data_IF_579679228076
#
_entry.id   IF_579679228076
#
_cell.length_a   1.000
_cell.length_b   1.000
_cell.length_c   1.000
_cell.angle_alpha   90.00
_cell.angle_beta   90.00
_cell.angle_gamma   90.00
#
_symmetry.space_group_name_H-M   'P 1'
#
loop_
_entity.id
_entity.type
_entity.pdbx_description
1 polymer ?
#
# COMPACT_ATOMS: atom_id res chain seq x y z
N UNK A 1 -9.44 13.43 -50.59
CA UNK A 1 -9.67 14.29 -49.12
C UNK A 1 -10.55 13.61 -48.26
N UNK A 2 -11.44 13.24 -48.06
CA UNK A 2 -12.28 12.65 -47.10
C UNK A 2 -12.11 11.51 -46.55
N UNK A 3 -11.81 10.71 -47.31
CA UNK A 3 -11.33 9.42 -46.90
C UNK A 3 -10.18 9.22 -45.50
N UNK A 4 -9.28 9.85 -45.46
CA UNK A 4 -7.96 10.21 -45.16
C UNK A 4 -8.36 10.93 -43.72
N UNK A 5 -9.60 12.00 -43.77
CA UNK A 5 -9.91 12.40 -42.11
C UNK A 5 -10.60 11.18 -41.52
N UNK A 6 -11.37 10.42 -41.97
CA UNK A 6 -12.04 9.16 -41.13
C UNK A 6 -10.75 8.25 -40.59
N UNK A 7 -9.80 7.65 -41.29
CA UNK A 7 -8.95 6.97 -40.80
C UNK A 7 -7.89 7.44 -39.54
N UNK A 8 -7.85 8.61 -40.01
CA UNK A 8 -6.93 9.52 -38.77
C UNK A 8 -7.74 9.29 -37.43
N UNK A 9 -9.60 9.39 -37.53
CA UNK A 9 -10.69 9.52 -36.19
C UNK A 9 -10.49 8.49 -35.51
N UNK A 10 -10.50 7.23 -36.31
CA UNK A 10 -10.44 6.12 -35.61
C UNK A 10 -8.64 5.84 -34.89
N UNK A 11 -7.88 6.27 -35.47
CA UNK A 11 -6.32 6.09 -34.51
C UNK A 11 -7.01 6.54 -33.58
N UNK A 12 -7.39 7.85 -32.98
CA UNK A 12 -7.44 8.90 -31.82
C UNK A 12 -8.22 7.82 -30.98
N UNK A 13 -9.25 6.90 -31.38
CA UNK A 13 -10.29 6.63 -30.03
C UNK A 13 -9.72 5.00 -29.65
N UNK A 14 -9.06 4.29 -30.54
CA UNK A 14 -8.17 3.45 -30.12
C UNK A 14 -6.56 3.41 -29.05
N UNK A 15 -6.37 4.52 -28.55
CA UNK A 15 -6.08 5.48 -28.00
C UNK A 15 -6.07 5.44 -26.24
N UNK A 16 -7.46 5.09 -25.85
CA UNK A 16 -7.90 4.82 -24.34
C UNK A 16 -7.02 4.58 -23.53
N UNK A 17 -6.11 4.58 -23.07
CA UNK A 17 -5.21 4.61 -21.96
C UNK A 17 -6.32 3.82 -20.78
N UNK A 18 -6.47 2.90 -20.44
CA UNK A 18 -7.76 1.88 -19.80
C UNK A 18 -6.63 2.01 -18.58
N UNK A 19 -6.90 3.08 -17.76
CA UNK A 19 -6.10 2.98 -16.60
C UNK A 19 -6.91 2.06 -15.56
N UNK A 20 -5.27 1.00 -15.25
CA UNK A 20 -5.28 0.13 -14.61
C UNK A 20 -6.75 -0.20 -13.01
N UNK A 21 -7.65 -0.75 -13.21
CA UNK A 21 -8.43 -1.17 -11.97
C UNK A 21 -8.32 -2.27 -10.95
N UNK A 22 -7.29 -1.52 -10.30
CA UNK A 22 -7.39 -2.43 -9.18
C UNK A 22 -8.54 -2.13 -7.92
N UNK A 23 -9.21 -3.38 -7.51
CA UNK A 23 -9.53 -3.88 -6.32
C UNK A 23 -9.76 -4.38 -5.22
N UNK A 24 -10.33 -3.98 -4.17
CA UNK A 24 -10.01 -4.52 -3.25
C UNK A 24 -11.44 -4.97 -2.05
N UNK A 25 -12.10 -6.51 -2.18
CA UNK A 25 -13.11 -6.61 -2.22
C UNK A 25 -13.33 -8.02 -1.19
N UNK A 26 -13.94 -7.52 0.00
CA UNK A 26 -13.72 -8.65 1.24
C UNK A 26 -12.48 -9.51 1.15
N UNK A 27 -11.70 -8.76 1.26
CA UNK A 27 -10.15 -9.14 1.25
C UNK A 27 -9.35 -9.51 0.03
N UNK A 28 -10.33 -9.81 -0.69
CA UNK A 28 -9.65 -9.97 -2.15
C UNK A 28 -8.95 -9.39 -3.01
N UNK A 29 -8.23 -9.41 -3.32
CA UNK A 29 -7.40 -8.23 -4.43
C UNK A 29 -7.07 -8.77 -5.96
N UNK A 30 -8.02 -7.68 -6.53
CA UNK A 30 -7.90 -7.85 -8.19
C UNK A 30 -7.28 -7.18 -8.91
N UNK A 31 -6.65 -7.00 -10.32
CA UNK A 31 -6.10 -6.16 -10.84
C UNK A 31 -7.16 -6.91 -12.30
N UNK A 32 -7.74 -5.33 -12.88
CA UNK A 32 -8.67 -5.62 -14.27
C UNK A 32 -9.29 -6.94 -14.16
N UNK A 33 -9.62 -7.31 -12.54
CA UNK A 33 -10.62 -8.80 -12.61
C UNK A 33 -10.10 -9.74 -12.17
N UNK A 34 -8.88 -9.88 -12.64
CA UNK A 34 -7.83 -11.12 -12.68
C UNK A 34 -7.40 -10.77 -10.75
N UNK A 35 -7.11 -12.15 -10.56
CA UNK A 35 -7.12 -11.99 -8.85
C UNK A 35 -5.69 -12.44 -8.86
N UNK A 36 -5.18 -11.51 -7.97
CA UNK A 36 -3.68 -10.85 -7.79
C UNK A 36 -3.10 -11.23 -6.06
N UNK A 37 -3.86 -10.96 -5.23
CA UNK A 37 -3.38 -11.23 -3.93
C UNK A 37 -4.65 -11.49 -2.64
N UNK A 38 -4.17 -11.26 -1.71
CA UNK A 38 -5.46 -11.35 -0.62
C UNK A 38 -4.82 -10.78 0.28
N UNK A 39 -5.58 -9.73 1.11
CA UNK A 39 -5.83 -8.65 2.22
C UNK A 39 -6.58 -8.81 3.08
N UNK A 40 -5.86 -10.10 4.24
CA UNK A 40 -6.70 -10.20 4.98
C UNK A 40 -6.98 -9.61 6.41
N UNK A 41 -7.56 -10.45 7.54
CA UNK A 41 -7.45 -9.88 8.58
C UNK A 41 -6.56 -10.65 9.11
N UNK A 42 -5.74 -10.24 10.08
CA UNK A 42 -5.23 -11.08 11.23
C UNK A 42 -6.04 -12.05 12.11
N UNK A 43 -6.09 -13.34 12.06
CA UNK A 43 -7.27 -13.55 13.03
C UNK A 43 -6.15 -13.98 14.35
N UNK A 44 -4.96 -13.60 15.03
CA UNK A 44 -4.26 -13.64 16.40
C UNK A 44 -4.37 -12.23 16.59
N UNK A 45 -4.00 -11.23 15.69
CA UNK A 45 -4.21 -9.72 16.24
C UNK A 45 -5.21 -8.87 15.11
N UNK A 46 -6.23 -8.49 15.47
CA UNK A 46 -7.22 -8.46 14.67
C UNK A 46 -6.99 -6.90 13.60
N UNK A 47 -6.31 -5.93 14.28
CA UNK A 47 -6.26 -4.72 14.08
C UNK A 47 -4.85 -4.90 12.46
N UNK A 48 -3.86 -6.04 12.69
CA UNK A 48 -3.34 -6.24 11.97
C UNK A 48 -3.83 -6.57 10.39
N UNK A 49 -3.24 -7.17 9.23
CA UNK A 49 -3.71 -7.30 7.94
C UNK A 49 -2.31 -8.05 7.47
N UNK A 50 -2.74 -9.27 6.90
CA UNK A 50 -1.70 -10.03 6.20
C UNK A 50 -1.96 -9.83 4.69
N UNK A 51 -0.94 -9.74 3.80
CA UNK A 51 -1.14 -10.06 2.54
C UNK A 51 -0.28 -11.30 2.43
N UNK A 52 -0.96 -11.89 1.62
CA UNK A 52 -1.51 -13.43 0.99
C UNK A 52 -1.27 -13.44 -0.87
N UNK A 53 -0.26 -14.43 -1.02
CA UNK A 53 -0.96 -14.82 -2.41
C UNK A 53 -1.79 -15.60 -2.74
N UNK A 54 -2.71 -15.53 -3.97
CA UNK A 54 -3.83 -16.23 -4.66
C UNK A 54 -3.83 -17.85 -3.67
N UNK A 55 -2.69 -18.17 -3.65
CA UNK A 55 -2.67 -19.63 -3.01
C UNK A 55 -3.04 -19.76 -1.55
N UNK A 56 -2.77 -18.38 -0.86
CA UNK A 56 -3.01 -18.49 0.70
C UNK A 56 -1.57 -18.27 1.58
N UNK A 57 -0.31 -18.74 0.39
CA UNK A 57 0.75 -18.69 1.04
C UNK A 57 0.97 -16.82 1.66
N UNK A 58 1.57 -16.61 2.64
CA UNK A 58 1.97 -15.29 4.06
C UNK A 58 3.11 -14.97 2.74
N UNK A 59 2.92 -13.69 2.09
CA UNK A 59 3.65 -12.76 2.08
C UNK A 59 4.56 -11.73 2.29
N UNK A 60 3.29 -10.72 3.29
CA UNK A 60 3.65 -9.68 4.43
C UNK A 60 2.88 -9.82 5.24
N UNK A 61 3.49 -8.92 6.49
CA UNK A 61 2.51 -8.58 7.61
C UNK A 61 2.41 -7.12 7.83
N UNK A 62 1.29 -6.63 7.88
CA UNK A 62 0.96 -5.28 8.07
C UNK A 62 0.52 -5.11 9.46
N UNK A 63 0.96 -4.83 10.44
CA UNK A 63 1.24 -4.44 11.91
C UNK A 63 0.69 -2.89 11.90
N UNK A 64 -0.41 -2.77 12.57
CA UNK A 64 -1.04 -1.41 12.94
C UNK A 64 -0.29 -0.88 14.46
N UNK A 65 -0.41 0.42 13.93
CA UNK A 65 0.87 1.49 15.05
C UNK A 65 -0.10 2.75 14.87
N UNK A 66 -0.63 3.08 16.04
CA UNK A 66 -1.25 4.29 16.76
C UNK A 66 -0.36 4.94 17.65
N UNK A 67 0.66 6.08 17.00
CA UNK A 67 0.17 7.62 18.28
C UNK A 67 0.12 8.58 18.00
N UNK A 68 -0.30 9.37 19.09
CA UNK A 68 -0.61 10.79 19.59
C UNK A 68 0.28 11.85 18.51
N UNK A 69 -0.44 12.92 18.35
CA UNK A 69 -0.02 13.85 17.17
C UNK A 69 -0.55 15.20 17.50
N UNK A 70 -0.42 16.06 18.58
CA UNK A 70 -0.83 17.53 18.91
C UNK A 70 -1.57 18.15 17.67
N UNK A 71 -0.78 18.05 16.04
CA UNK A 71 -1.05 18.61 14.70
C UNK A 71 -1.88 17.72 14.07
N UNK A 72 -2.21 16.20 15.00
CA UNK A 72 -3.77 16.02 14.21
C UNK A 72 -4.76 15.82 14.42
N UNK A 73 -4.85 16.49 15.64
CA UNK A 73 -5.97 17.23 16.36
C UNK A 73 -7.36 17.69 15.77
N UNK A 74 -8.32 17.44 15.50
CA UNK A 74 -9.23 18.05 14.64
C UNK A 74 -10.43 17.89 15.37
N UNK A 75 -11.65 18.27 14.73
CA UNK A 75 -13.20 17.99 15.51
C UNK A 75 -13.61 16.56 15.48
N UNK A 76 -12.87 15.94 14.37
CA UNK A 76 -13.37 14.40 13.92
C UNK A 76 -11.80 13.12 14.71
N UNK A 77 -10.94 14.42 14.96
CA UNK A 77 -10.29 13.69 15.65
C UNK A 77 -8.89 14.16 16.91
N UNK A 78 -10.52 14.45 17.78
CA UNK A 78 -9.86 15.40 19.18
C UNK A 78 -8.93 15.12 19.79
N UNK A 79 -8.67 13.47 19.73
CA UNK A 79 -6.85 12.81 20.53
C UNK A 79 -5.81 12.99 19.79
N UNK A 80 -5.93 13.16 18.03
CA UNK A 80 -5.09 13.98 17.61
C UNK A 80 -4.21 12.24 17.28
N UNK A 81 -4.92 10.94 17.43
CA UNK A 81 -4.52 9.56 16.92
C UNK A 81 -4.28 9.75 15.13
N UNK A 82 -2.87 9.50 15.43
CA UNK A 82 -2.33 9.04 13.74
C UNK A 82 -2.03 7.49 14.05
N UNK A 83 -2.85 6.98 12.94
CA UNK A 83 -2.87 5.48 12.39
C UNK A 83 -2.04 4.95 11.63
N UNK A 84 -1.59 3.72 11.51
CA UNK A 84 -0.88 3.62 10.11
C UNK A 84 -0.07 2.23 9.94
N UNK A 85 0.16 1.56 9.10
CA UNK A 85 0.49 -0.22 8.60
C UNK A 85 2.63 -0.03 8.67
N UNK A 86 2.98 -0.55 9.60
CA UNK A 86 4.26 -1.26 9.34
C UNK A 86 4.18 -2.50 8.01
N UNK A 87 5.04 -1.82 7.45
CA UNK A 87 4.93 -3.34 6.30
C UNK A 87 5.84 -4.34 6.93
N UNK A 88 6.21 -5.48 7.40
CA UNK A 88 7.01 -6.55 7.35
C UNK A 88 7.30 -7.68 6.47
N UNK A 89 8.17 -7.98 6.75
CA UNK A 89 8.07 -9.71 6.02
C UNK A 89 8.03 -10.49 6.98
N UNK A 90 7.43 -11.79 6.62
CA UNK A 90 6.97 -12.63 8.03
C UNK A 90 8.67 -13.30 8.52
N UNK A 91 8.73 -13.43 9.77
CA UNK A 91 9.84 -13.52 10.46
C UNK A 91 11.28 -12.60 10.54
N UNK A 92 10.42 -11.56 10.34
CA UNK A 92 11.59 -10.62 10.50
C UNK A 92 10.41 -9.35 11.13
N UNK A 93 11.40 -8.57 12.03
CA UNK A 93 11.15 -7.44 13.17
C UNK A 93 11.80 -6.08 12.14
N UNK A 94 12.23 -6.35 10.67
CA UNK A 94 12.71 -5.20 10.13
C UNK A 94 11.15 -4.31 9.39
N UNK A 95 11.13 -3.17 9.56
CA UNK A 95 9.75 -2.31 8.76
C UNK A 95 10.41 -2.02 7.86
N UNK A 96 9.72 -2.26 6.46
CA UNK A 96 10.43 -1.94 4.89
C UNK A 96 9.89 -1.10 4.82
N UNK A 97 8.55 -0.43 4.99
CA UNK A 97 8.14 1.24 5.05
C UNK A 97 6.78 0.96 5.45
N UNK A 98 6.24 1.77 5.66
CA UNK A 98 5.08 2.37 6.80
C UNK A 98 4.38 3.09 5.89
N UNK A 99 3.06 2.84 5.98
CA UNK A 99 1.61 3.03 5.26
C UNK A 99 0.53 3.44 5.51
N UNK A 100 0.20 4.50 5.18
CA UNK A 100 -1.61 5.32 5.76
C UNK A 100 -2.11 5.67 4.35
N UNK A 101 -3.23 5.03 4.36
CA UNK A 101 -4.43 5.04 3.00
C UNK A 101 -5.45 3.80 2.65
N UNK A 102 -5.74 4.12 2.13
CA UNK A 102 -7.16 3.08 1.41
C UNK A 102 -5.86 1.50 0.68
N UNK A 103 -6.03 0.13 1.23
CA UNK A 103 -5.43 -0.94 0.67
C UNK A 103 -5.17 -1.00 -1.00
N UNK A 104 -6.12 -0.57 -1.52
CA UNK A 104 -6.54 -0.20 -3.13
C UNK A 104 -5.35 0.35 -3.61
N UNK A 105 -4.57 1.44 -2.63
CA UNK A 105 -3.65 2.02 -3.56
C UNK A 105 -1.91 1.52 -2.89
N UNK A 106 -2.18 0.94 -1.65
CA UNK A 106 -1.42 -0.25 -1.84
C UNK A 106 -0.53 -1.17 -2.90
N UNK A 107 -1.88 -1.76 -3.02
CA UNK A 107 -1.75 -2.61 -4.01
C UNK A 107 -1.52 -2.20 -5.43
N UNK A 108 -1.88 -1.18 -5.89
CA UNK A 108 -1.95 -0.41 -7.31
C UNK A 108 -0.19 -0.56 -6.66
N UNK A 109 0.66 0.07 -5.88
CA UNK A 109 2.00 0.42 -5.98
C UNK A 109 2.61 -0.89 -5.93
N UNK A 110 2.48 -2.25 -5.16
CA UNK A 110 2.43 -2.90 -5.68
C UNK A 110 2.01 -3.73 -6.78
N UNK A 111 1.53 -3.60 -7.77
CA UNK A 111 1.20 -4.08 -9.01
C UNK A 111 2.40 -3.13 -9.96
N UNK A 112 1.81 -2.07 -9.61
CA UNK A 112 2.84 -1.48 -11.15
C UNK A 112 4.43 -2.00 -10.26
N UNK A 113 5.05 -1.88 -9.19
CA UNK A 113 6.11 -2.13 -8.88
C UNK A 113 6.56 -3.36 -9.48
N UNK A 114 5.68 -4.21 -9.54
CA UNK A 114 5.63 -5.71 -9.66
C UNK A 114 6.52 -6.33 -8.47
N UNK A 115 6.15 -6.41 -7.47
CA UNK A 115 6.09 -6.95 -6.43
C UNK A 115 6.00 -8.31 -5.59
N UNK A 116 4.74 -8.52 -6.54
CA UNK A 116 4.35 -9.70 -6.37
C UNK A 116 4.56 -10.61 -8.20
N UNK A 117 5.57 -11.77 -8.40
CA UNK A 117 6.15 -12.15 -9.36
C UNK A 117 4.33 -13.25 -10.24
N UNK A 118 4.27 -13.37 -11.32
CA UNK A 118 3.22 -14.24 -11.95
C UNK A 118 2.95 -15.32 -11.15
N UNK A 119 3.97 -16.09 -10.51
CA UNK A 119 3.82 -17.69 -9.87
C UNK A 119 3.13 -17.55 -8.27
N UNK A 120 3.05 -15.83 -8.03
CA UNK A 120 2.63 -15.55 -6.65
C UNK A 120 3.56 -15.03 -5.64
N UNK A 121 5.09 -15.76 -5.72
CA UNK A 121 6.02 -14.73 -5.05
C UNK A 121 6.12 -13.60 -5.02
N UNK A 122 7.06 -13.21 -4.14
CA UNK A 122 7.93 -11.98 -3.73
C UNK A 122 8.65 -12.03 -4.66
N UNK A 123 8.63 -10.59 -5.27
CA UNK A 123 10.00 -9.79 -5.76
C UNK A 123 10.98 -9.20 -4.82
N UNK A 124 11.59 -9.73 -4.54
CA UNK A 124 12.55 -8.94 -3.49
C UNK A 124 12.84 -7.49 -3.87
N UNK A 125 13.71 -7.77 -5.02
CA UNK A 125 14.74 -6.54 -5.67
C UNK A 125 13.42 -5.18 -5.64
N UNK A 126 12.21 -5.71 -6.27
CA UNK A 126 11.30 -4.95 -6.66
C UNK A 126 10.60 -3.77 -5.04
N UNK A 127 10.33 -5.24 -4.38
CA UNK A 127 9.87 -4.88 -2.94
C UNK A 127 10.56 -3.70 -2.59
N UNK A 128 11.75 -3.87 -2.23
CA UNK A 128 13.13 -2.89 -1.87
C UNK A 128 12.81 -1.44 -2.58
N UNK A 129 12.69 -1.47 -3.79
CA UNK A 129 12.66 -0.21 -4.43
C UNK A 129 11.21 0.75 -3.84
N UNK A 130 10.00 -0.26 -3.92
CA UNK A 130 8.70 0.42 -3.47
C UNK A 130 9.00 0.22 -2.14
N UNK A 131 9.66 0.05 -1.20
CA UNK A 131 9.60 -0.07 0.17
C UNK A 131 10.24 1.95 0.41
N UNK A 132 11.74 1.83 -0.42
CA UNK A 132 12.35 3.01 -0.79
C UNK A 132 11.70 4.51 -1.29
N UNK A 133 10.90 4.07 -2.35
CA UNK A 133 9.89 5.03 -2.48
C UNK A 133 8.48 5.24 -1.32
N UNK A 134 8.04 4.59 -0.64
CA UNK A 134 7.29 4.96 0.23
C UNK A 134 7.71 5.62 1.49
N UNK A 135 8.81 4.44 1.98
CA UNK A 135 9.83 5.07 3.31
C UNK A 135 8.72 4.68 4.81
N UNK A 136 9.53 5.50 5.42
CA UNK A 136 9.43 5.39 7.00
C UNK A 136 9.23 6.65 7.72
N UNK A 137 7.77 7.73 6.92
CA UNK A 137 7.69 8.74 7.24
C UNK A 137 7.37 8.82 8.74
N UNK A 138 6.25 7.72 9.12
CA UNK A 138 5.79 7.94 10.59
C UNK A 138 6.53 7.95 11.27
N UNK A 139 7.61 6.90 11.66
CA UNK A 139 9.03 6.60 12.63
C UNK A 139 9.52 7.64 13.04
N UNK A 140 9.87 8.64 11.74
CA UNK A 140 10.19 9.51 11.70
C UNK A 140 10.00 11.04 12.71
N UNK A 141 8.30 11.28 12.19
CA UNK A 141 7.85 12.00 13.23
C UNK A 141 8.20 11.78 14.47
N UNK A 142 7.46 10.50 14.65
CA UNK A 142 7.58 9.57 16.09
C UNK A 142 9.06 10.27 17.07
N UNK A 143 9.95 10.43 16.45
CA UNK A 143 11.78 10.29 16.62
C UNK A 143 11.55 11.78 17.00
N UNK A 144 11.10 12.84 16.58
CA UNK A 144 11.35 14.28 16.37
C UNK A 144 10.27 14.64 17.41
N UNK A 145 9.02 13.75 17.78
CA UNK A 145 8.54 14.13 18.74
C UNK A 145 9.47 13.61 20.37
N UNK A 146 9.66 12.86 20.66
CA UNK A 146 10.16 11.98 21.79
C UNK A 146 11.81 13.09 21.83
N UNK A 147 12.02 13.66 20.51
CA UNK A 147 13.43 14.17 21.35
C UNK A 147 13.07 15.85 21.54
N UNK A 148 11.51 16.04 21.02
CA UNK A 148 11.18 17.74 21.53
C UNK A 148 10.73 17.51 22.70
N UNK A 149 10.19 16.32 23.55
CA UNK A 149 9.85 16.16 25.45
C UNK A 149 11.29 16.59 25.57
N UNK A 150 12.44 15.87 25.56
CA UNK A 150 13.68 16.01 26.03
C UNK A 150 14.29 17.40 26.11
N UNK A 151 14.42 18.07 24.77
CA UNK A 151 15.04 19.07 25.12
C UNK A 151 14.08 20.32 26.37
N UNK A 152 12.94 20.49 26.38
CA UNK A 152 12.01 21.27 26.90
C UNK A 152 11.59 21.31 28.64
N UNK A 153 13.14 20.39 29.21
CA UNK A 153 13.33 20.27 30.50
C UNK A 153 14.64 20.94 30.99
#
# INVERSE_FOLDING_TARGET
>A
MKKTLITLLLFVIASSSFAQKVKVKKGAVTVDGVAYANWEKDDIVRQNRLVKNTNGDLLLLAVTRTFQDNKAISESNPKGNVSYYEILKPGSNDILFEYQGFAKHLFKAFYNGKVINEDGTLNEDNLKTVSIRIGKEFSRQREKMDININISH
#
